data_IF_123247758594
#
_entry.id   IF_123247758594
#
_cell.length_a   1.000
_cell.length_b   1.000
_cell.length_c   1.000
_cell.angle_alpha   90.00
_cell.angle_beta   90.00
_cell.angle_gamma   90.00
#
_symmetry.space_group_name_H-M   'P 1'
#
loop_
_entity.id
_entity.type
_entity.pdbx_description
1 polymer ?
#
# COMPACT_ATOMS: atom_id res chain seq x y z
N UNK A 1 -0.84 -3.37 3.61
CA UNK A 1 -0.86 -2.31 3.35
C UNK A 1 -0.32 -1.96 1.91
N UNK A 2 -0.98 -0.61 1.62
CA UNK A 2 -0.33 -0.13 0.27
C UNK A 2 0.17 0.94 0.54
N UNK A 3 1.37 1.70 0.09
CA UNK A 3 2.22 3.20 -0.25
C UNK A 3 2.10 3.58 -0.99
N UNK A 4 2.13 4.73 -1.81
CA UNK A 4 2.33 5.52 -2.43
C UNK A 4 3.51 5.97 -2.75
N UNK A 5 4.13 5.59 -3.77
CA UNK A 5 5.92 5.51 -3.91
C UNK A 5 6.41 6.88 -4.37
N UNK A 6 5.15 8.57 -4.34
CA UNK A 6 6.15 9.84 -3.94
C UNK A 6 5.62 10.06 -2.44
N UNK A 7 4.99 9.07 -1.53
CA UNK A 7 4.66 9.08 0.01
C UNK A 7 5.97 10.24 0.33
N UNK A 8 6.01 10.94 1.59
CA UNK A 8 6.83 11.31 2.43
C UNK A 8 7.97 10.16 2.78
N UNK A 9 9.23 10.98 3.05
CA UNK A 9 10.12 9.68 3.59
C UNK A 9 9.66 9.73 5.50
N UNK A 10 9.11 10.36 5.88
CA UNK A 10 8.45 10.78 7.31
C UNK A 10 7.25 9.62 7.45
N UNK A 11 6.71 9.48 6.36
CA UNK A 11 5.22 8.71 6.24
C UNK A 11 5.42 6.86 5.99
N UNK A 12 6.66 7.17 4.97
CA UNK A 12 7.22 5.86 4.83
C UNK A 12 7.55 4.96 6.05
N UNK A 13 8.56 5.59 6.64
CA UNK A 13 9.13 5.48 7.82
C UNK A 13 8.33 4.87 9.44
N UNK A 14 7.14 6.05 9.28
CA UNK A 14 6.19 6.13 10.28
C UNK A 14 5.02 4.35 9.83
N UNK A 15 4.70 4.17 9.10
CA UNK A 15 4.09 2.97 8.77
C UNK A 15 5.02 2.10 8.32
N UNK A 16 6.23 2.09 8.12
CA UNK A 16 7.00 0.90 8.28
C UNK A 16 7.21 0.01 9.88
N UNK A 17 7.33 1.22 10.24
CA UNK A 17 7.23 0.93 12.02
C UNK A 17 6.31 -0.10 12.65
N UNK A 18 5.08 0.82 12.18
CA UNK A 18 4.10 -0.09 12.48
C UNK A 18 3.44 -1.09 12.00
N UNK A 19 3.58 -1.30 10.90
CA UNK A 19 3.81 -2.61 10.01
C UNK A 19 4.46 -3.85 10.37
N UNK A 20 6.04 -3.54 11.15
CA UNK A 20 6.83 -4.05 11.58
C UNK A 20 6.24 -4.63 12.78
N UNK A 21 6.00 -3.78 14.08
CA UNK A 21 5.00 -4.17 15.04
C UNK A 21 4.15 -4.97 15.22
N UNK A 22 3.39 -4.79 14.05
CA UNK A 22 2.00 -5.32 13.51
C UNK A 22 2.05 -6.66 12.71
N UNK A 23 3.33 -7.36 12.15
CA UNK A 23 3.40 -7.99 11.55
C UNK A 23 2.32 -7.72 9.97
N UNK A 24 2.24 -6.82 9.26
CA UNK A 24 1.27 -6.32 8.46
C UNK A 24 2.28 -6.01 7.47
N UNK A 25 1.80 -6.69 5.82
CA UNK A 25 2.27 -6.62 4.84
C UNK A 25 2.21 -5.15 3.83
N UNK A 26 3.70 -4.37 3.95
CA UNK A 26 3.64 -3.39 3.21
C UNK A 26 3.91 -3.48 1.56
N UNK A 27 2.65 -3.33 0.50
CA UNK A 27 3.32 -2.63 -0.40
C UNK A 27 3.78 -1.17 -0.99
N UNK A 28 4.82 -1.04 -1.94
CA UNK A 28 4.88 0.20 -2.60
C UNK A 28 4.55 0.71 -3.65
N UNK A 29 3.41 0.84 -3.96
CA UNK A 29 3.11 0.81 -5.34
C UNK A 29 2.31 2.27 -6.11
N UNK A 30 2.09 2.47 -6.77
CA UNK A 30 1.84 3.94 -7.46
C UNK A 30 2.12 5.05 -6.53
N UNK A 31 2.12 6.07 -7.57
CA UNK A 31 1.82 7.77 -6.85
C UNK A 31 0.18 8.07 -6.25
N UNK A 32 0.44 8.91 -5.39
CA UNK A 32 -0.80 9.28 -4.86
C UNK A 32 -2.00 9.47 -5.49
N UNK A 33 -1.67 10.04 -6.79
CA UNK A 33 -2.73 10.34 -7.51
C UNK A 33 -3.53 9.18 -8.14
N UNK A 34 -2.20 8.70 -8.59
CA UNK A 34 -2.96 6.75 -8.90
C UNK A 34 -3.59 6.10 -8.19
N UNK A 35 -2.87 5.97 -7.27
CA UNK A 35 -3.93 5.03 -5.72
C UNK A 35 -5.24 5.98 -5.42
N UNK A 36 -5.12 7.28 -5.71
CA UNK A 36 -6.26 8.20 -5.32
C UNK A 36 -7.32 8.04 -6.27
N UNK A 37 -6.97 7.93 -7.87
CA UNK A 37 -8.17 7.69 -9.03
C UNK A 37 -8.58 6.32 -9.03
N UNK A 38 -7.49 5.35 -8.57
CA UNK A 38 -7.99 3.83 -8.45
C UNK A 38 -9.17 3.57 -7.30
N UNK A 39 -9.04 4.58 -6.16
CA UNK A 39 -9.91 4.34 -4.82
C UNK A 39 -11.19 5.39 -4.85
N UNK A 40 -11.53 6.05 -6.25
CA UNK A 40 -12.43 7.21 -6.03
C UNK A 40 -12.32 8.35 -5.46
N UNK A 41 -10.67 8.84 -5.02
CA UNK A 41 -10.35 9.64 -4.11
C UNK A 41 -9.17 10.31 -5.14
N UNK A 42 -9.18 12.19 -4.52
CA UNK A 42 -8.10 12.85 -5.09
C UNK A 42 -6.47 12.42 -5.02
N UNK A 43 -6.05 12.26 -3.49
CA UNK A 43 -4.82 11.94 -3.63
C UNK A 43 -5.20 10.70 -2.37
N UNK A 44 -4.28 9.48 -2.60
CA UNK A 44 -3.68 8.59 -1.60
C UNK A 44 -2.40 8.20 -1.24
N UNK A 45 -2.23 8.37 0.10
CA UNK A 45 -0.64 8.35 0.12
C UNK A 45 -0.85 6.92 0.98
N UNK A 46 -1.81 6.33 1.90
CA UNK A 46 -1.58 4.51 1.89
C UNK A 46 -3.25 4.65 2.09
N UNK A 47 -3.04 3.53 2.04
CA UNK A 47 -4.41 3.07 1.77
C UNK A 47 -4.10 1.15 3.05
N UNK A 48 -5.21 0.91 3.95
CA UNK A 48 -5.07 0.06 4.90
C UNK A 48 -6.30 -0.82 4.26
N UNK A 49 -6.12 -2.36 3.84
CA UNK A 49 -6.95 -3.05 3.26
C UNK A 49 -7.56 -3.81 4.00
N UNK A 50 -8.22 -3.54 4.98
CA UNK A 50 -9.30 -4.64 5.95
C UNK A 50 -9.66 -6.36 5.56
N UNK A 51 -9.99 -6.20 4.40
CA UNK A 51 -10.88 -7.01 3.72
C UNK A 51 -9.49 -8.63 3.96
N UNK A 52 -9.68 -9.67 4.28
CA UNK A 52 -8.33 -10.42 4.09
C UNK A 52 -8.18 -11.28 2.65
N UNK A 53 -9.21 -11.45 2.04
CA UNK A 53 -9.38 -12.13 0.90
C UNK A 53 -9.02 -11.29 0.00
N UNK A 54 -9.30 -9.92 -0.33
CA UNK A 54 -9.08 -8.67 -1.17
C UNK A 54 -7.08 -8.30 -0.61
N UNK A 55 -6.54 -8.38 0.32
CA UNK A 55 -5.52 -8.50 0.64
C UNK A 55 -4.52 -9.81 -0.28
N UNK A 56 -4.59 -11.06 0.12
CA UNK A 56 -4.36 -11.99 0.04
C UNK A 56 -4.73 -12.04 -1.69
N UNK A 57 -5.79 -11.41 -2.44
CA UNK A 57 -5.01 -11.66 -3.99
C UNK A 57 -4.05 -10.41 -4.48
N UNK A 58 -4.57 -9.16 -3.66
CA UNK A 58 -3.65 -8.37 -4.18
C UNK A 58 -2.00 -8.56 -4.20
N UNK A 59 -1.71 -9.39 -2.81
CA UNK A 59 -0.03 -9.84 -2.50
C UNK A 59 -0.15 -10.53 -3.62
N UNK A 60 -0.89 -11.64 -4.01
CA UNK A 60 -0.25 -12.35 -5.24
C UNK A 60 -0.79 -12.28 -6.52
N UNK A 61 -1.40 -11.24 -7.10
CA UNK A 61 -0.61 -10.59 -8.16
C UNK A 61 0.26 -9.64 -8.31
N UNK A 62 0.68 -9.14 -7.40
CA UNK A 62 1.81 -8.02 -7.05
C UNK A 62 3.06 -9.16 -7.12
N UNK A 63 2.91 -10.25 -6.60
CA UNK A 63 4.19 -11.66 -6.74
C UNK A 63 4.17 -12.35 -8.08
N UNK A 64 3.04 -12.12 -8.65
CA UNK A 64 3.11 -12.86 -10.43
C UNK A 64 3.49 -11.72 -11.40
N UNK A 65 3.53 -10.44 -11.19
CA UNK A 65 4.21 -9.38 -12.22
C UNK A 65 5.60 -8.82 -11.67
N UNK A 66 6.46 -9.03 -10.30
CA UNK A 66 7.89 -9.12 -9.79
C UNK A 66 8.29 -10.76 -10.50
N UNK A 67 7.42 -11.37 -11.82
CA UNK A 67 8.32 -12.53 -11.47
C UNK A 67 8.32 -12.76 -13.09
#
# INVERSE_FOLDING_TARGET
MVLATDSSTRTKLGFATYADASNITILEIGTKTELGSKLGRNLVAVAAINDPSLAQEIIRKWESVEN
#
